data_IF_439185826294
#
_entry.id   IF_439185826294
#
_cell.length_a   1.000
_cell.length_b   1.000
_cell.length_c   1.000
_cell.angle_alpha   90.00
_cell.angle_beta   90.00
_cell.angle_gamma   90.00
#
_symmetry.space_group_name_H-M   'P 1'
#
loop_
_entity.id
_entity.type
_entity.pdbx_description
1 polymer ?
#
# COMPACT_ATOMS: atom_id res chain seq x y z
N UNK A 1 -1.77 4.99 -2.54
CA UNK A 1 -1.63 3.44 -3.24
C UNK A 1 -2.01 3.38 -4.61
N UNK A 2 -1.76 1.97 -5.38
CA UNK A 2 -2.48 1.96 -6.46
C UNK A 2 -3.08 0.73 -6.91
N UNK A 3 -4.09 0.08 -7.09
CA UNK A 3 -4.02 -0.92 -7.51
C UNK A 3 -3.17 -2.36 -8.32
N UNK A 4 -2.78 -3.08 -7.77
CA UNK A 4 -1.96 -4.07 -8.20
C UNK A 4 -2.37 -5.39 -8.41
N UNK A 5 -2.36 -5.85 -9.61
CA UNK A 5 -2.83 -7.08 -10.43
C UNK A 5 -1.45 -7.98 -9.91
N UNK A 6 -2.00 -8.43 -8.64
CA UNK A 6 -1.25 -9.70 -8.15
C UNK A 6 -1.17 -10.70 -8.98
N UNK A 7 -1.91 -11.14 -10.12
CA UNK A 7 -1.96 -12.61 -10.77
C UNK A 7 -0.96 -12.14 -11.82
N UNK A 8 -0.65 -11.00 -12.05
CA UNK A 8 0.39 -11.22 -13.34
C UNK A 8 1.82 -11.59 -12.54
N UNK A 9 1.88 -11.63 -10.95
CA UNK A 9 3.67 -12.19 -10.26
C UNK A 9 2.97 -13.82 -10.89
N UNK A 10 2.25 -14.78 -11.21
CA UNK A 10 2.05 -15.93 -11.37
C UNK A 10 2.89 -16.18 -12.86
N UNK A 11 2.81 -15.47 -13.91
CA UNK A 11 3.73 -15.55 -14.99
C UNK A 11 5.40 -15.40 -14.79
N UNK A 12 5.79 -14.67 -13.41
CA UNK A 12 7.12 -14.35 -13.47
C UNK A 12 7.40 -14.99 -12.60
N UNK A 13 7.03 -16.03 -11.54
CA UNK A 13 7.60 -16.92 -10.63
C UNK A 13 8.69 -17.55 -11.12
N UNK A 14 9.99 -17.61 -10.23
CA UNK A 14 11.41 -18.82 -10.74
C UNK A 14 10.60 -20.12 -10.99
N UNK A 15 11.54 -20.70 -12.03
CA UNK A 15 10.96 -21.84 -11.72
C UNK A 15 11.31 -23.39 -11.08
N UNK A 16 10.46 -23.97 -10.42
CA UNK A 16 10.57 -24.92 -9.36
C UNK A 16 9.77 -23.74 -7.97
N UNK A 17 9.55 -22.78 -8.37
CA UNK A 17 8.99 -21.84 -7.27
C UNK A 17 8.23 -22.62 -6.57
N UNK A 18 6.92 -22.75 -6.87
CA UNK A 18 5.70 -23.46 -6.80
C UNK A 18 5.66 -25.02 -6.28
N UNK A 19 6.37 -25.54 -6.49
CA UNK A 19 7.08 -26.90 -6.62
C UNK A 19 7.42 -27.19 -4.77
N UNK A 20 8.33 -26.31 -5.00
CA UNK A 20 8.98 -26.12 -3.12
C UNK A 20 7.97 -25.08 -2.38
N UNK A 21 7.02 -24.08 -2.97
CA UNK A 21 6.74 -23.51 -1.64
C UNK A 21 5.14 -24.61 -1.28
N UNK A 22 4.85 -25.48 -2.35
CA UNK A 22 3.87 -26.75 -1.81
C UNK A 22 4.58 -27.51 -0.58
N UNK A 23 5.84 -28.07 -1.29
CA UNK A 23 6.71 -28.83 -0.36
C UNK A 23 6.62 -28.79 1.26
N UNK A 24 7.30 -27.63 0.83
CA UNK A 24 7.72 -26.56 2.74
C UNK A 24 5.71 -26.49 3.21
N UNK A 25 4.83 -25.95 2.35
CA UNK A 25 3.32 -25.69 3.04
C UNK A 25 2.98 -27.06 3.66
N UNK A 26 3.15 -28.29 3.51
CA UNK A 26 3.17 -29.59 3.36
C UNK A 26 4.04 -29.99 4.43
N UNK A 27 5.15 -29.16 5.09
CA UNK A 27 5.80 -29.48 5.97
C UNK A 27 5.65 -28.95 7.37
N UNK A 28 4.51 -28.02 7.06
CA UNK A 28 4.66 -27.09 8.24
C UNK A 28 3.10 -27.92 9.15
N UNK A 29 2.17 -28.67 7.97
CA UNK A 29 1.28 -29.30 9.42
C UNK A 29 1.59 -30.36 10.53
N UNK A 30 0.82 -30.23 11.10
CA UNK A 30 1.12 -31.02 12.45
C UNK A 30 2.43 -30.46 12.80
N UNK A 31 3.51 -29.23 12.85
CA UNK A 31 4.56 -28.85 13.32
C UNK A 31 3.75 -27.43 14.64
N UNK A 32 4.57 -28.01 15.85
CA UNK A 32 4.81 -26.49 16.98
C UNK A 32 4.78 -25.47 16.45
N UNK A 33 4.38 -23.87 17.13
CA UNK A 33 4.90 -23.04 16.80
C UNK A 33 6.59 -22.47 16.62
N UNK A 34 7.41 -23.30 17.38
CA UNK A 34 8.78 -23.18 17.24
C UNK A 34 9.29 -23.67 15.71
N UNK A 35 8.78 -25.41 15.55
CA UNK A 35 9.05 -25.97 15.12
C UNK A 35 9.40 -25.25 13.27
N UNK A 36 7.50 -24.59 13.43
CA UNK A 36 7.34 -23.38 11.67
C UNK A 36 8.27 -22.20 11.58
N UNK A 37 8.76 -21.23 12.98
CA UNK A 37 9.46 -20.39 13.17
C UNK A 37 11.37 -21.55 12.17
N UNK A 38 11.35 -22.24 13.35
CA UNK A 38 13.00 -22.63 12.16
C UNK A 38 12.78 -22.56 11.40
N UNK A 39 11.50 -23.63 10.11
CA UNK A 39 11.30 -23.73 8.52
C UNK A 39 11.15 -22.57 8.07
N UNK A 40 10.49 -21.63 8.66
CA UNK A 40 10.93 -20.14 8.33
C UNK A 40 11.97 -19.75 8.00
N UNK A 41 12.69 -19.47 8.98
CA UNK A 41 13.90 -19.15 9.21
C UNK A 41 15.30 -19.61 8.04
N UNK A 42 14.83 -21.22 7.63
CA UNK A 42 16.18 -22.02 7.37
C UNK A 42 15.44 -22.11 5.54
N UNK A 43 13.96 -21.06 5.20
CA UNK A 43 13.92 -21.24 3.95
C UNK A 43 12.89 -20.11 3.69
N UNK A 44 13.25 -19.06 3.53
CA UNK A 44 12.46 -17.50 3.15
C UNK A 44 12.70 -17.72 1.45
N UNK A 45 12.14 -18.68 1.43
CA UNK A 45 11.92 -18.40 -0.13
C UNK A 45 10.91 -17.32 -0.68
N UNK A 46 9.99 -16.69 0.04
CA UNK A 46 9.51 -15.60 -0.71
C UNK A 46 10.43 -14.47 -1.29
N UNK A 47 11.66 -14.34 -0.33
CA UNK A 47 12.72 -12.82 -0.47
C UNK A 47 13.02 -13.46 -2.15
N UNK A 48 13.21 -14.64 -2.59
CA UNK A 48 13.44 -14.89 -4.44
C UNK A 48 12.28 -14.09 -5.28
N UNK A 49 11.28 -13.68 -4.66
CA UNK A 49 10.27 -12.70 -5.72
C UNK A 49 10.44 -11.56 -5.47
N UNK A 50 11.10 -10.69 -5.08
CA UNK A 50 11.39 -9.59 -4.61
C UNK A 50 11.92 -8.64 -6.10
N UNK A 51 12.82 -9.23 -6.78
CA UNK A 51 12.50 -9.09 -8.04
C UNK A 51 11.21 -8.85 -9.12
N UNK A 52 10.56 -9.43 -8.66
CA UNK A 52 8.85 -10.19 -9.85
C UNK A 52 8.10 -9.14 -8.88
N UNK A 53 8.12 -8.88 -7.47
CA UNK A 53 7.37 -8.07 -6.78
C UNK A 53 7.46 -6.45 -7.39
N UNK A 54 8.64 -6.33 -7.54
CA UNK A 54 9.45 -5.04 -7.93
C UNK A 54 8.63 -4.38 -9.38
N UNK A 55 8.65 -5.53 -10.17
CA UNK A 55 8.24 -4.99 -11.42
C UNK A 55 6.99 -4.36 -11.81
N UNK A 56 6.21 -5.41 -10.73
CA UNK A 56 4.83 -5.07 -10.84
C UNK A 56 4.21 -3.49 -10.38
N UNK A 57 4.76 -2.89 -9.77
CA UNK A 57 4.90 -1.39 -8.58
C UNK A 57 5.64 -0.14 -9.50
N UNK A 58 6.84 -0.67 -10.84
CA UNK A 58 7.94 -0.32 -10.81
C UNK A 58 8.32 0.48 -9.48
N UNK A 59 9.12 -0.38 -9.03
CA UNK A 59 10.04 -0.29 -7.37
C UNK A 59 9.39 0.46 -6.47
N UNK A 60 7.93 0.46 -6.55
CA UNK A 60 7.21 1.45 -5.67
C UNK A 60 6.75 0.61 -4.55
N UNK A 61 6.24 1.04 -3.03
CA UNK A 61 6.47 0.19 -1.97
C UNK A 61 4.71 0.27 -2.37
N UNK A 62 3.71 -0.88 -2.42
CA UNK A 62 2.63 -0.95 -2.69
C UNK A 62 1.42 -0.52 -1.47
N UNK A 63 2.29 -0.48 -0.29
CA UNK A 63 1.71 0.79 1.12
C UNK A 63 1.48 2.33 0.87
N UNK A 64 2.55 2.63 0.58
CA UNK A 64 2.99 4.15 0.30
C UNK A 64 3.53 4.86 -0.87
N UNK A 65 3.33 3.76 -2.19
CA UNK A 65 3.73 4.17 -3.56
C UNK A 65 5.22 4.67 -3.05
N UNK A 66 5.79 5.14 -2.17
CA UNK A 66 7.41 5.74 -2.42
C UNK A 66 8.46 4.49 -2.91
N UNK A 67 9.02 5.10 -3.78
CA UNK A 67 10.61 4.34 -4.21
C UNK A 67 10.97 4.42 -3.05
N UNK A 68 12.57 2.85 -3.07
CA UNK A 68 13.35 3.06 -2.48
C UNK A 68 14.70 2.98 -2.80
N UNK A 69 15.58 4.61 -2.78
CA UNK A 69 16.90 4.03 -3.77
C UNK A 69 17.98 3.77 -2.79
N UNK A 70 18.31 4.27 -1.58
CA UNK A 70 18.97 3.33 -0.57
C UNK A 70 19.14 2.67 0.29
N UNK A 71 17.19 1.58 0.26
CA UNK A 71 16.71 1.55 1.29
C UNK A 71 16.57 0.21 0.53
N UNK A 72 16.48 -1.23 0.94
CA UNK A 72 16.15 -2.09 1.59
C UNK A 72 14.20 -2.11 0.61
N UNK A 73 13.91 -3.23 0.30
CA UNK A 73 11.92 -3.50 0.38
C UNK A 73 12.12 -4.79 1.01
N UNK A 74 11.18 -5.07 2.16
CA UNK A 74 10.35 -6.13 2.48
C UNK A 74 9.39 -6.80 1.55
N UNK A 75 9.38 -8.33 1.46
CA UNK A 75 8.55 -9.02 0.99
C UNK A 75 7.50 -9.19 2.14
N UNK A 76 6.44 -8.62 2.82
CA UNK A 76 5.21 -8.23 3.38
C UNK A 76 4.93 -9.62 3.25
N UNK A 77 4.73 -10.54 4.47
CA UNK A 77 3.15 -11.18 4.53
C UNK A 77 1.99 -10.10 4.86
N UNK A 78 1.28 -9.93 3.73
CA UNK A 78 -0.47 -9.38 4.19
C UNK A 78 -1.02 -10.22 5.66
N UNK A 79 -1.34 -11.19 5.62
CA UNK A 79 -1.60 -12.17 6.48
C UNK A 79 -0.37 -12.32 7.55
N UNK A 80 -0.02 -12.31 8.31
CA UNK A 80 1.30 -12.82 9.16
C UNK A 80 1.30 -13.89 9.42
N UNK A 81 2.45 -14.43 9.37
CA UNK A 81 2.75 -15.96 8.97
C UNK A 81 3.26 -16.67 10.89
N UNK A 82 3.53 -15.53 11.35
CA UNK A 82 3.66 -16.40 12.73
C UNK A 82 2.92 -15.62 14.04
N UNK A 83 2.07 -14.70 14.06
CA UNK A 83 1.36 -14.35 15.06
C UNK A 83 0.33 -13.56 14.16
N UNK A 84 -0.52 -12.87 14.75
CA UNK A 84 -1.21 -11.72 14.11
C UNK A 84 -1.69 -10.87 15.48
N UNK A 85 -1.81 -9.70 15.27
CA UNK A 85 -1.86 -8.64 16.34
C UNK A 85 -2.96 -7.30 15.67
N UNK A 86 -3.62 -7.20 17.59
CA UNK A 86 -5.00 -6.20 16.72
C UNK A 86 -4.76 -5.47 18.14
N UNK A 87 -5.53 -4.33 18.16
CA UNK A 87 -5.86 -3.46 19.41
C UNK A 87 -7.55 -3.44 19.45
N UNK A 88 -8.00 -3.78 20.08
CA UNK A 88 -9.53 -4.14 20.31
C UNK A 88 -10.10 -2.37 20.99
N UNK A 89 -11.38 -1.70 20.75
CA UNK A 89 -12.06 -0.97 21.18
C UNK A 89 -11.29 -0.34 22.76
N UNK A 90 -11.23 -1.17 24.20
CA UNK A 90 -10.78 -0.82 25.01
C UNK A 90 -9.00 -0.67 24.98
N UNK A 91 -8.58 -0.27 23.83
CA UNK A 91 -7.01 -0.34 23.57
C UNK A 91 -5.94 -1.53 24.04
N UNK A 92 -7.05 -2.65 24.40
CA UNK A 92 -6.03 -3.99 24.77
C UNK A 92 -5.68 -4.69 23.41
N UNK A 93 -4.07 -5.24 23.62
CA UNK A 93 -3.92 -5.65 22.73
C UNK A 93 -3.74 -7.33 22.37
N UNK A 94 -4.87 -7.09 21.39
CA UNK A 94 -4.94 -9.29 20.95
C UNK A 94 -3.79 -9.58 20.43
N UNK A 95 -3.44 -10.76 20.47
CA UNK A 95 -2.35 -12.02 20.04
C UNK A 95 -2.88 -12.77 19.66
N UNK A 96 -3.04 -13.12 18.48
CA UNK A 96 -3.81 -14.36 17.94
C UNK A 96 -2.74 -15.28 16.94
N UNK A 97 -2.79 -16.60 16.76
CA UNK A 97 -1.90 -17.59 15.88
C UNK A 97 -1.86 -16.68 14.61
N UNK A 98 -0.76 -16.76 13.76
CA UNK A 98 -0.63 -16.56 12.54
C UNK A 98 -0.76 -17.06 11.52
N UNK A 99 -1.28 -16.69 10.09
CA UNK A 99 -1.66 -17.47 9.19
C UNK A 99 -0.26 -18.13 8.15
N UNK A 100 0.07 -19.38 9.58
CA UNK A 100 1.79 -20.52 9.00
C UNK A 100 0.93 -21.09 7.88
N UNK A 101 0.09 -21.28 7.36
CA UNK A 101 -0.35 -21.79 6.09
C UNK A 101 -0.72 -21.24 5.03
N UNK A 102 -0.40 -19.90 4.96
CA UNK A 102 -0.33 -18.47 4.21
C UNK A 102 1.39 -18.57 4.02
N UNK A 103 2.19 -18.64 4.67
CA UNK A 103 3.15 -18.55 4.53
C UNK A 103 4.54 -18.58 3.41
N UNK A 104 4.17 -19.76 2.99
CA UNK A 104 4.64 -20.07 1.36
C UNK A 104 3.46 -19.46 0.19
N UNK A 105 2.44 -18.83 0.39
CA UNK A 105 1.38 -18.36 -0.95
C UNK A 105 1.52 -16.86 -0.94
N UNK A 106 1.97 -17.10 -2.37
CA UNK A 106 2.58 -16.11 -3.20
C UNK A 106 1.75 -15.01 -3.26
N UNK A 107 0.22 -14.93 -3.32
CA UNK A 107 -0.84 -14.34 -3.25
C UNK A 107 -0.85 -13.57 -1.83
N UNK A 108 -0.36 -14.18 -1.12
CA UNK A 108 -0.15 -13.49 0.58
C UNK A 108 0.89 -12.14 0.64
N UNK A 109 1.99 -12.10 -0.28
CA UNK A 109 2.55 -11.64 -0.60
C UNK A 109 2.38 -9.81 -0.93
N UNK A 110 3.21 -8.98 -0.04
CA UNK A 110 2.95 -7.53 -0.67
C UNK A 110 4.54 -6.33 -1.00
N UNK A 111 5.12 -6.28 -1.53
CA UNK A 111 5.87 -5.50 -1.70
C UNK A 111 5.83 -3.72 -0.73
N UNK A 112 6.38 -4.35 0.22
CA UNK A 112 6.57 -2.81 1.07
C UNK A 112 7.81 -2.55 1.70
N UNK A 113 8.08 -0.84 1.57
CA UNK A 113 9.51 -0.59 2.30
C UNK A 113 9.49 -1.01 3.98
N UNK A 114 10.61 -0.86 4.29
CA UNK A 114 10.92 -0.89 5.78
C UNK A 114 9.92 -0.41 6.86
N UNK A 115 9.69 1.32 6.12
CA UNK A 115 9.08 2.11 6.59
C UNK A 115 7.25 1.70 7.31
N UNK A 116 6.97 0.93 6.22
CA UNK A 116 5.49 0.66 6.41
C UNK A 116 5.40 -0.84 6.83
N UNK A 117 6.59 -1.78 6.66
CA UNK A 117 6.13 -3.06 6.98
C UNK A 117 6.88 -3.07 8.54
N UNK A 118 7.82 -2.34 9.07
CA UNK A 118 8.46 -2.66 10.95
C UNK A 118 8.13 -1.94 11.32
N UNK A 119 7.78 -2.45 12.21
CA UNK A 119 7.19 -1.47 13.66
C UNK A 119 8.74 -0.46 14.33
N UNK A 120 8.29 1.18 13.94
CA UNK A 120 9.58 1.94 14.27
C UNK A 120 8.79 3.37 14.45
N UNK A 121 9.38 3.93 15.22
CA UNK A 121 8.99 4.97 15.52
C UNK A 121 9.33 6.34 14.46
N UNK A 122 8.63 7.70 14.27
CA UNK A 122 9.33 9.12 13.60
C UNK A 122 10.04 9.55 14.10
N UNK A 123 11.45 9.57 13.63
CA UNK A 123 12.74 10.36 14.21
C UNK A 123 12.48 11.82 13.95
N UNK A 124 11.83 12.26 13.51
CA UNK A 124 11.55 13.65 12.80
C UNK A 124 10.07 13.94 13.19
N UNK A 125 9.59 13.20 14.05
CA UNK A 125 8.67 13.55 14.76
C UNK A 125 8.95 13.81 16.15
N UNK A 126 7.93 14.54 17.10
CA UNK A 126 7.92 14.77 18.84
C UNK A 126 7.29 13.29 19.81
N UNK A 127 6.08 13.09 18.71
CA UNK A 127 5.29 11.84 19.23
C UNK A 127 6.33 10.51 18.76
N UNK A 128 6.19 9.76 20.42
CA UNK A 128 7.01 8.75 20.22
C UNK A 128 6.46 7.19 20.08
N UNK A 129 5.09 7.34 19.35
CA UNK A 129 4.65 6.47 19.23
C UNK A 129 4.87 5.71 17.54
N UNK A 130 4.79 4.42 17.84
CA UNK A 130 5.21 3.28 16.62
C UNK A 130 4.80 2.77 16.12
N UNK A 131 4.22 3.07 14.64
CA UNK A 131 4.25 2.89 13.39
C UNK A 131 4.79 1.84 12.50
N UNK A 132 3.62 0.94 11.59
CA UNK A 132 4.58 0.05 10.81
C UNK A 132 3.72 -1.13 11.05
N UNK A 133 3.54 -1.88 9.94
CA UNK A 133 2.38 -2.72 9.92
C UNK A 133 2.85 -4.11 11.16
N UNK A 134 3.97 -4.71 10.79
CA UNK A 134 4.54 -5.66 11.53
C UNK A 134 3.68 -7.04 11.21
N UNK A 135 3.65 -7.22 12.54
CA UNK A 135 2.59 -8.40 12.96
C UNK A 135 0.69 -8.33 13.21
N UNK A 136 0.56 -6.53 12.81
CA UNK A 136 -0.75 -6.07 13.16
C UNK A 136 -1.66 -6.59 11.75
N UNK A 137 -2.78 -7.26 12.25
CA UNK A 137 -3.77 -7.93 11.35
C UNK A 137 -5.10 -7.59 11.99
N UNK A 138 -5.52 -6.59 12.12
CA UNK A 138 -6.89 -6.24 12.42
C UNK A 138 -8.17 -6.52 12.08
N UNK A 139 -8.98 -7.34 12.35
CA UNK A 139 -10.11 -8.00 12.17
C UNK A 139 -11.34 -7.12 12.48
N UNK A 140 -12.32 -6.94 11.99
CA UNK A 140 -13.80 -6.37 12.41
C UNK A 140 -13.84 -6.75 14.03
N UNK A 141 -14.23 -6.59 15.23
CA UNK A 141 -14.90 -6.91 15.97
C UNK A 141 -15.77 -7.88 15.84
N UNK A 142 -15.78 -9.07 17.02
CA UNK A 142 -16.64 -9.91 16.75
C UNK A 142 -16.53 -11.11 15.65
N UNK A 143 -15.60 -10.60 14.38
CA UNK A 143 -14.81 -11.86 13.36
C UNK A 143 -14.26 -12.61 14.01
N UNK A 144 -14.50 -14.19 13.48
CA UNK A 144 -13.15 -14.96 13.89
C UNK A 144 -12.21 -14.87 13.18
N UNK A 145 -11.25 -15.29 13.42
CA UNK A 145 -10.07 -15.45 12.44
C UNK A 145 -10.24 -16.87 11.82
N UNK A 146 -9.67 -16.52 10.22
CA UNK A 146 -9.67 -17.60 9.96
C UNK A 146 -8.44 -18.78 10.11
N UNK A 147 -8.53 -20.09 10.31
CA UNK A 147 -7.82 -21.15 10.61
C UNK A 147 -7.30 -21.84 9.56
N UNK A 148 -8.19 -22.28 8.00
CA UNK A 148 -7.56 -22.48 6.75
C UNK A 148 -7.89 -21.84 5.51
N UNK A 149 -7.80 -21.81 4.95
CA UNK A 149 -8.20 -21.37 3.16
C UNK A 149 -9.67 -21.36 3.21
N UNK A 150 -10.33 -22.20 3.58
CA UNK A 150 -11.82 -22.37 3.55
C UNK A 150 -12.54 -21.19 4.09
N UNK A 151 -11.35 -21.09 5.09
CA UNK A 151 -12.39 -19.84 6.41
C UNK A 151 -11.94 -18.76 5.72
N UNK A 152 -11.25 -18.44 4.71
CA UNK A 152 -11.05 -16.68 4.47
C UNK A 152 -11.85 -15.82 3.91
N UNK A 153 -12.63 -16.40 3.47
CA UNK A 153 -14.13 -15.50 3.32
C UNK A 153 -14.84 -14.96 4.22
N UNK A 154 -15.30 -15.77 5.02
CA UNK A 154 -15.45 -15.13 6.35
C UNK A 154 -15.01 -14.22 7.11
N UNK A 155 -13.86 -14.16 6.52
CA UNK A 155 -12.88 -12.82 7.86
C UNK A 155 -13.11 -11.65 6.99
N UNK A 156 -13.58 -10.52 7.97
CA UNK A 156 -13.90 -8.87 7.55
C UNK A 156 -12.34 -8.00 7.96
N UNK A 157 -11.40 -8.56 7.46
CA UNK A 157 -10.07 -7.63 7.55
C UNK A 157 -10.29 -6.05 7.37
N UNK A 158 -9.55 -5.21 8.34
CA UNK A 158 -9.56 -3.69 8.29
C UNK A 158 -9.04 -3.03 7.27
N UNK A 159 -7.60 -4.03 7.07
CA UNK A 159 -6.39 -3.46 6.52
C UNK A 159 -6.77 -3.27 5.00
N UNK A 160 -6.41 -2.24 4.44
CA UNK A 160 -6.55 -1.72 3.07
C UNK A 160 -5.30 -2.43 2.03
N UNK A 161 -5.95 -3.46 1.12
CA UNK A 161 -5.02 -3.98 0.69
C UNK A 161 -4.77 -3.74 -0.78
N UNK A 162 -3.53 -2.99 -1.18
CA UNK A 162 -3.65 -2.83 -2.65
C UNK A 162 -4.10 -4.08 -4.14
N UNK A 163 -3.99 -5.27 -3.85
CA UNK A 163 -4.88 -5.49 -4.76
C UNK A 163 -6.03 -6.23 -4.95
N UNK A 164 -7.00 -5.23 -3.86
CA UNK A 164 -8.61 -5.56 -4.40
C UNK A 164 -8.46 -3.84 -4.93
N UNK A 165 -9.18 -4.05 -5.99
CA UNK A 165 -9.23 -2.70 -6.62
C UNK A 165 -9.91 -1.76 -5.54
N UNK A 166 -10.77 -1.71 -4.96
CA UNK A 166 -11.73 -1.02 -4.57
C UNK A 166 -10.97 -0.43 -3.29
N UNK A 167 -9.81 -1.08 -2.83
CA UNK A 167 -9.51 -0.51 -1.42
C UNK A 167 -8.23 0.84 -1.29
N UNK A 168 -7.98 1.11 -2.68
CA UNK A 168 -6.98 2.57 -2.89
C UNK A 168 -7.50 3.04 -3.15
N UNK A 169 -9.00 3.05 -3.55
CA UNK A 169 -10.00 4.36 -3.76
C UNK A 169 -10.61 4.94 -2.16
N UNK A 170 -10.43 4.04 -1.31
CA UNK A 170 -10.71 4.32 -0.32
C UNK A 170 -9.26 5.26 0.67
N UNK A 171 -8.11 5.98 -0.10
CA UNK A 171 -7.30 6.82 0.60
C UNK A 171 -7.81 8.14 -0.12
N UNK A 172 -7.09 9.05 0.48
CA UNK A 172 -7.13 10.57 -0.49
C UNK A 172 -5.80 11.21 0.41
N UNK A 173 -5.20 12.20 -0.38
CA UNK A 173 -4.05 12.69 -0.12
C UNK A 173 -4.22 14.45 -0.15
N UNK A 174 -4.19 15.56 1.06
CA UNK A 174 -4.17 17.09 0.94
C UNK A 174 -3.22 17.33 0.49
N UNK A 175 -2.80 18.60 0.41
CA UNK A 175 -2.09 19.78 -0.29
C UNK A 175 -0.70 19.71 0.53
N UNK A 176 -0.54 19.55 2.27
CA UNK A 176 0.48 19.19 2.99
C UNK A 176 0.93 17.55 2.89
N UNK A 177 0.32 16.79 1.75
CA UNK A 177 0.66 15.19 1.42
C UNK A 177 0.26 14.27 2.67
N UNK A 178 -0.51 14.74 3.41
CA UNK A 178 -1.18 14.14 4.41
C UNK A 178 -2.05 13.10 3.87
N UNK A 179 -2.33 11.42 4.12
CA UNK A 179 -3.28 10.43 3.68
C UNK A 179 -3.84 10.43 4.61
N UNK A 180 -5.13 10.89 4.15
CA UNK A 180 -6.56 10.98 5.19
C UNK A 180 -7.60 9.71 3.84
N UNK A 181 -8.85 9.15 5.06
CA UNK A 181 -9.84 8.74 4.32
C UNK A 181 -10.49 9.47 2.79
N UNK A 182 -10.88 8.86 1.78
CA UNK A 182 -11.39 9.65 0.80
C UNK A 182 -12.79 9.82 1.18
N UNK A 183 -13.88 8.80 1.99
CA UNK A 183 -15.19 8.94 2.20
C UNK A 183 -15.35 9.77 4.04
N UNK A 184 -16.37 10.26 4.19
CA UNK A 184 -16.45 10.66 5.85
C UNK A 184 -16.98 9.80 6.44
N UNK A 185 -17.06 9.89 7.62
CA UNK A 185 -17.38 9.11 9.30
C UNK A 185 -18.81 8.75 9.00
N UNK A 186 -19.77 9.83 8.33
CA UNK A 186 -20.70 10.38 8.39
C UNK A 186 -21.21 9.26 7.67
N UNK A 187 -21.38 8.95 6.37
CA UNK A 187 -21.62 8.90 5.03
C UNK A 187 -21.28 7.23 5.04
N UNK A 188 -19.94 6.93 5.04
CA UNK A 188 -19.61 5.31 5.35
C UNK A 188 -18.27 5.07 6.22
N UNK A 189 -19.67 5.25 7.61
CA UNK A 189 -18.34 4.64 8.36
C UNK A 189 -17.54 3.27 8.02
N UNK A 190 -17.74 2.63 7.93
CA UNK A 190 -17.10 1.55 7.82
C UNK A 190 -15.66 1.54 6.50
N UNK A 191 -15.87 2.01 5.72
CA UNK A 191 -14.89 2.29 4.34
C UNK A 191 -13.87 3.61 5.26
N UNK A 192 -14.27 4.62 6.07
CA UNK A 192 -13.34 5.33 6.78
C UNK A 192 -13.03 4.74 7.68
N UNK A 193 -13.31 3.91 9.11
CA UNK A 193 -12.63 3.12 9.74
C UNK A 193 -11.39 2.44 9.44
N UNK A 194 -11.72 1.57 7.93
CA UNK A 194 -10.84 1.06 7.48
C UNK A 194 -9.63 1.60 7.21
N UNK A 195 -9.78 3.08 6.38
CA UNK A 195 -8.86 3.50 5.64
C UNK A 195 -7.98 4.44 7.15
N UNK A 196 -8.63 4.80 8.03
CA UNK A 196 -7.89 5.22 9.01
C UNK A 196 -6.98 4.43 9.94
N UNK A 197 -7.57 3.34 9.98
CA UNK A 197 -6.45 1.99 10.53
C UNK A 197 -5.71 1.74 9.43
N UNK A 198 -5.80 1.68 8.35
CA UNK A 198 -4.59 1.25 7.63
C UNK A 198 -3.31 2.77 7.57
N UNK A 199 -3.97 3.70 7.37
CA UNK A 199 -3.10 4.70 7.55
C UNK A 199 -2.39 4.79 8.90
N UNK A 200 -2.57 4.45 9.74
CA UNK A 200 -1.71 4.57 11.21
C UNK A 200 -0.88 3.11 10.70
N UNK A 201 -1.45 2.11 10.70
CA UNK A 201 -0.81 0.86 10.89
C UNK A 201 0.37 1.08 9.09
N UNK A 202 0.54 1.29 8.49
CA UNK A 202 0.96 1.45 7.16
C UNK A 202 2.19 2.86 7.50
N UNK A 203 1.84 3.20 8.32
CA UNK A 203 2.50 4.87 8.75
C UNK A 203 2.55 5.80 7.83
N UNK A 204 1.18 5.17 7.01
CA UNK A 204 1.48 6.78 5.64
C UNK A 204 1.72 7.75 5.95
N UNK A 205 1.46 8.84 6.93
CA UNK A 205 1.39 10.10 7.63
C UNK A 205 3.25 10.19 8.10
N UNK A 206 3.96 9.08 7.97
CA UNK A 206 5.44 9.51 8.06
C UNK A 206 6.30 10.81 7.58
N UNK A 207 6.79 11.32 8.66
CA UNK A 207 7.44 12.93 8.20
C UNK A 207 7.91 13.00 6.55
N UNK A 208 9.18 12.37 6.40
CA UNK A 208 9.69 12.77 5.21
C UNK A 208 8.76 12.12 3.78
N UNK A 209 7.99 10.65 4.01
CA UNK A 209 6.56 11.07 2.90
C UNK A 209 5.47 11.43 3.05
N UNK A 210 5.16 12.38 3.84
CA UNK A 210 4.55 13.39 3.56
C UNK A 210 4.87 14.89 3.06
N UNK A 211 6.35 15.20 3.18
CA UNK A 211 6.83 15.84 2.67
C UNK A 211 7.22 15.66 1.37
N UNK A 212 7.41 14.29 0.73
CA UNK A 212 7.79 13.82 -0.41
C UNK A 212 6.42 14.20 -1.26
N UNK A 213 5.59 13.67 -1.17
CA UNK A 213 4.13 13.81 -1.39
C UNK A 213 3.85 15.46 -1.74
N UNK A 214 3.92 16.19 -0.94
CA UNK A 214 4.45 17.26 -1.12
C UNK A 214 4.65 17.90 -1.69
N UNK A 215 5.46 18.15 -2.02
CA UNK A 215 6.37 18.26 -3.31
C UNK A 215 5.80 17.95 -4.35
N UNK A 216 5.78 16.69 -4.82
CA UNK A 216 4.40 16.14 -6.18
C UNK A 216 3.32 17.01 -6.07
N UNK A 217 2.48 17.18 -5.32
CA UNK A 217 1.79 17.79 -4.87
C UNK A 217 1.47 19.34 -5.31
N UNK A 218 2.65 20.21 -4.94
CA UNK A 218 3.14 21.74 -5.27
C UNK A 218 3.30 21.14 -7.01
N UNK A 219 4.05 20.59 -7.43
CA UNK A 219 4.54 20.58 -8.68
C UNK A 219 3.05 20.22 -9.41
N UNK A 220 2.18 19.35 -9.20
CA UNK A 220 0.98 19.47 -9.81
C UNK A 220 0.10 20.92 -9.54
N UNK A 221 0.00 21.30 -8.70
CA UNK A 221 -1.05 22.76 -8.55
C UNK A 221 -0.21 23.73 -9.64
N UNK A 222 0.97 24.10 -9.42
CA UNK A 222 1.75 24.33 -10.55
C UNK A 222 1.71 24.34 -12.01
N UNK A 223 1.40 23.27 -12.09
CA UNK A 223 1.00 22.75 -14.04
C UNK A 223 -0.69 23.02 -14.07
N UNK A 224 -1.56 23.49 -12.88
CA UNK A 224 -3.05 23.23 -12.76
C UNK A 224 -3.27 25.11 -12.88
N UNK A 225 -2.09 25.57 -11.95
CA UNK A 225 -2.11 27.05 -12.45
C UNK A 225 -1.66 27.44 -13.45
N UNK A 226 -0.68 27.55 -14.06
CA UNK A 226 -0.01 27.79 -15.77
C UNK A 226 -1.26 27.32 -16.08
N UNK A 227 -2.20 26.16 -16.51
CA UNK A 227 -2.88 25.98 -17.40
C UNK A 227 -4.53 26.81 -16.93
N UNK A 228 -4.52 27.36 -16.00
CA UNK A 228 -5.62 28.25 -15.79
C UNK A 228 -5.13 29.80 -16.19
N UNK A 229 -3.87 30.43 -16.26
CA UNK A 229 -3.85 31.88 -17.04
C UNK A 229 -3.33 31.32 -17.95
N UNK A 230 -3.08 29.92 -18.81
CA UNK A 230 -3.80 30.58 -19.94
C UNK A 230 -5.08 30.67 -20.81
N UNK A 231 -5.85 29.71 -20.08
CA UNK A 231 -7.13 29.70 -20.18
C UNK A 231 -8.06 31.31 -19.89
N UNK A 232 -7.80 32.11 -18.96
CA UNK A 232 -7.90 33.35 -19.03
C UNK A 232 -7.60 34.61 -20.21
N UNK A 233 -6.64 33.77 -21.07
CA UNK A 233 -6.64 34.65 -22.18
C UNK A 233 -7.68 34.95 -23.26
N UNK A 234 -7.96 36.51 -23.64
CA UNK A 234 -9.08 36.78 -24.48
C UNK A 234 -8.69 35.93 -25.85
N UNK A 235 -7.43 35.77 -25.87
CA UNK A 235 -6.73 35.53 -27.46
C UNK A 235 -5.76 34.40 -26.96
N UNK A 236 -5.88 33.39 -27.37
CA UNK A 236 -4.94 32.32 -27.29
C UNK A 236 -3.77 32.16 -28.98
N UNK A 237 -2.56 32.01 -28.91
CA UNK A 237 -1.50 31.91 -29.96
C UNK A 237 -1.50 30.35 -30.23
N UNK A 238 -0.69 29.88 -30.98
CA UNK A 238 -0.33 28.97 -31.39
C UNK A 238 0.78 28.35 -30.10
N UNK A 239 1.38 29.00 -29.90
CA UNK A 239 2.38 29.46 -28.88
C UNK A 239 1.68 28.44 -27.48
N UNK A 240 0.47 29.21 -26.99
CA UNK A 240 -0.38 28.91 -26.09
C UNK A 240 -0.92 27.68 -26.23
N UNK A 241 -1.58 27.43 -27.20
CA UNK A 241 -2.12 25.56 -27.12
C UNK A 241 -0.67 24.51 -27.51
N UNK A 242 0.22 25.13 -27.79
CA UNK A 242 1.33 23.78 -27.45
C UNK A 242 1.73 23.68 -26.36
N UNK A 243 1.69 24.89 -25.54
CA UNK A 243 1.89 25.25 -23.90
C UNK A 243 0.94 24.18 -22.96
N UNK A 244 -0.49 24.21 -23.46
CA UNK A 244 -1.58 23.36 -22.99
C UNK A 244 -1.13 22.16 -23.59
N UNK A 245 -0.68 21.11 -24.34
CA UNK A 245 -0.63 20.32 -25.05
C UNK A 245 0.55 19.63 -24.36
N UNK A 246 1.57 20.44 -23.53
CA UNK A 246 2.66 20.06 -23.13
C UNK A 246 2.93 19.85 -21.51
N UNK A 247 1.63 20.89 -20.75
CA UNK A 247 1.13 20.52 -19.13
C UNK A 247 0.23 19.66 -19.09
N UNK A 248 -0.44 18.97 -20.39
CA UNK A 248 -1.50 17.91 -20.25
C UNK A 248 -0.79 16.93 -20.01
N UNK A 249 0.65 16.54 -20.79
CA UNK A 249 1.38 15.75 -21.26
C UNK A 249 1.95 15.41 -19.63
N UNK A 250 2.50 16.28 -19.56
CA UNK A 250 3.13 16.52 -17.74
C UNK A 250 2.05 15.54 -16.98
N UNK A 251 1.05 16.46 -16.44
CA UNK A 251 -0.58 15.77 -16.19
C UNK A 251 -0.65 14.49 -16.15
N UNK A 252 -0.69 13.77 -17.11
CA UNK A 252 -0.83 12.47 -17.92
C UNK A 252 0.37 11.40 -16.95
N UNK A 253 1.75 12.27 -17.20
CA UNK A 253 2.83 11.15 -16.84
C UNK A 253 2.64 10.87 -15.21
N UNK A 254 2.29 12.46 -14.51
CA UNK A 254 2.54 12.11 -12.92
C UNK A 254 0.94 11.17 -12.37
N UNK A 255 0.28 10.99 -13.22
CA UNK A 255 -1.11 9.86 -12.59
C UNK A 255 -0.82 8.99 -12.90
N UNK A 256 0.30 8.67 -14.06
CA UNK A 256 0.16 7.29 -14.50
C UNK A 256 1.07 6.36 -13.31
N UNK A 257 -0.04 5.14 -13.68
CA UNK A 257 0.65 3.79 -12.57
C UNK A 257 2.03 3.85 -12.34
N UNK A 258 2.40 3.92 -13.09
CA UNK A 258 4.09 4.04 -12.91
C UNK A 258 4.93 4.87 -12.01
N UNK A 259 4.32 5.70 -12.05
CA UNK A 259 4.97 7.22 -11.31
C UNK A 259 5.03 7.15 -9.85
N UNK A 260 5.88 8.12 -9.25
CA UNK A 260 5.99 7.90 -8.04
C UNK A 260 4.86 8.84 -7.04
N UNK A 261 4.20 8.46 -6.38
CA UNK A 261 3.04 9.23 -5.77
C UNK A 261 1.87 9.86 -6.68
N UNK A 262 1.29 8.94 -7.81
CA UNK A 262 0.60 8.73 -8.82
C UNK A 262 -0.47 9.49 -8.33
N UNK A 263 -1.12 8.42 -7.18
CA UNK A 263 -2.12 8.95 -6.28
C UNK A 263 -2.37 10.08 -5.63
N UNK A 264 -1.30 10.91 -5.27
CA UNK A 264 -1.32 12.26 -4.54
C UNK A 264 -1.43 13.24 -6.09
N UNK A 265 -0.90 13.02 -7.30
CA UNK A 265 -0.82 13.84 -8.27
C UNK A 265 -2.59 13.78 -8.90
N UNK A 266 -3.36 12.45 -8.29
CA UNK A 266 -4.74 12.45 -8.59
C UNK A 266 -5.40 13.20 -7.86
N UNK A 267 -5.02 12.78 -6.35
CA UNK A 267 -6.25 13.89 -5.38
C UNK A 267 -5.69 14.83 -5.61
N UNK A 268 -5.03 15.90 -6.21
CA UNK A 268 -4.55 17.28 -6.81
C UNK A 268 -5.40 17.17 -7.78
N UNK A 269 -5.48 16.53 -8.84
CA UNK A 269 -6.49 17.03 -10.36
C UNK A 269 -7.93 17.40 -10.28
N UNK A 270 -8.20 15.99 -8.99
CA UNK A 270 -9.81 15.70 -8.77
C UNK A 270 -9.98 17.10 -7.80
N UNK A 271 -9.18 17.39 -7.03
CA UNK A 271 -9.88 18.61 -5.98
C UNK A 271 -9.68 20.07 -6.82
N UNK A 272 -8.56 20.27 -7.85
CA UNK A 272 -8.96 21.02 -8.73
C UNK A 272 -9.95 21.12 -9.64
N UNK A 273 -10.99 20.25 -10.34
CA UNK A 273 -11.97 19.58 -10.60
C UNK A 273 -11.32 19.75 -12.57
N UNK A 274 -10.06 18.79 -13.04
CA UNK A 274 -9.62 19.16 -13.98
C UNK A 274 -9.95 18.12 -14.88
N UNK A 275 -10.24 18.12 -16.07
CA UNK A 275 -11.06 17.14 -16.74
C UNK A 275 -9.14 16.34 -17.19
N UNK A 276 -9.20 15.07 -16.66
CA UNK A 276 -8.10 14.70 -17.77
C UNK A 276 -8.56 13.29 -17.91
N UNK A 277 -8.27 12.83 -19.14
CA UNK A 277 -8.76 11.14 -19.91
C UNK A 277 -7.61 10.31 -18.94
N UNK A 278 -8.12 9.59 -17.97
CA UNK A 278 -7.24 8.68 -17.26
C UNK A 278 -6.70 7.33 -18.05
#
# INVERSE_FOLDING_TARGET
MRTINILEVESLLPDGWLERAKDLSVQLVDKSKEERVKIFKDNPIWQDLLVQLKKLSNNKCWYSEAQEVMSDMDVDHFRPKMEALQININGKKIVRDGYWWLAYEWKNYRLSSIYSNRLRKDKHSVDKKSYGKGSFFPLREGCNAATCIDEIDDEIILLLDPINPNDPDLLFFTEEGIAIPSVSEEEEPWNFQRAKISIDIYHLNHTPLKEARQVVWNYCQRKIDDLREIFRKAHRTSRDEERIANIRQDLREMISKNAEFSAVALACIEKNKIRMAA
#
